data_IF_551831944492
#
_entry.id   IF_551831944492
#
_cell.length_a   1.000
_cell.length_b   1.000
_cell.length_c   1.000
_cell.angle_alpha   90.00
_cell.angle_beta   90.00
_cell.angle_gamma   90.00
#
_symmetry.space_group_name_H-M   'P 1'
#
loop_
_entity.id
_entity.type
_entity.pdbx_description
1 polymer ?
#
# COMPACT_ATOMS: atom_id res chain seq x y z
N UNK A 1 3.22 46.36 -26.28
CA UNK A 1 4.41 46.69 -25.40
C UNK A 1 4.10 48.69 -24.67
N UNK A 2 4.16 47.97 -23.62
CA UNK A 2 3.93 49.14 -22.42
C UNK A 2 4.53 48.80 -21.42
N UNK A 3 5.84 49.52 -20.70
CA UNK A 3 7.00 49.72 -20.14
C UNK A 3 6.25 50.88 -19.09
N UNK A 4 6.71 50.76 -17.69
CA UNK A 4 6.31 51.60 -16.97
C UNK A 4 7.59 51.95 -15.91
N UNK A 5 8.33 52.60 -15.82
CA UNK A 5 10.02 52.95 -15.56
C UNK A 5 9.39 52.90 -14.13
N UNK A 6 10.78 52.68 -13.15
CA UNK A 6 10.96 52.99 -11.84
C UNK A 6 10.76 54.70 -11.05
N UNK A 7 10.99 54.04 -9.43
CA UNK A 7 11.15 55.38 -9.05
C UNK A 7 11.60 55.10 -7.72
N UNK A 8 12.71 54.89 -7.01
CA UNK A 8 13.43 54.42 -6.02
C UNK A 8 13.23 55.94 -5.16
N UNK A 9 13.79 55.28 -3.53
CA UNK A 9 14.11 56.42 -2.25
C UNK A 9 12.74 55.42 -1.43
N UNK A 10 13.49 55.64 0.04
CA UNK A 10 14.99 55.54 1.12
C UNK A 10 14.83 55.03 1.66
N UNK A 11 15.71 54.24 2.71
CA UNK A 11 16.28 53.87 4.23
C UNK A 11 15.79 55.16 5.52
N UNK A 12 15.17 54.67 6.85
CA UNK A 12 14.91 55.28 7.30
C UNK A 12 15.53 54.57 8.80
N UNK A 13 16.06 54.80 10.01
CA UNK A 13 16.59 54.30 11.01
C UNK A 13 16.11 54.32 12.13
N UNK A 14 16.23 53.28 13.35
CA UNK A 14 16.44 53.46 14.66
C UNK A 14 15.25 53.78 15.43
N UNK A 15 14.67 53.17 16.43
CA UNK A 15 15.35 53.13 17.84
C UNK A 15 14.32 52.29 19.21
N UNK A 16 15.75 51.70 19.76
CA UNK A 16 15.73 51.24 20.98
C UNK A 16 14.20 50.83 22.26
N UNK A 17 13.91 50.04 22.41
CA UNK A 17 13.98 49.31 24.24
C UNK A 17 13.66 48.17 23.97
N UNK A 18 14.55 47.17 24.29
CA UNK A 18 14.70 47.07 26.05
C UNK A 18 13.41 46.92 26.86
N UNK A 19 12.94 45.92 27.23
CA UNK A 19 12.29 44.72 28.49
C UNK A 19 11.54 43.62 28.30
N UNK A 20 11.79 42.81 29.41
CA UNK A 20 11.46 41.46 29.64
C UNK A 20 11.92 40.28 28.97
N UNK A 21 13.50 40.04 29.89
CA UNK A 21 14.06 39.19 29.97
C UNK A 21 13.54 37.84 30.76
N UNK A 22 11.44 37.75 31.34
CA UNK A 22 11.10 37.25 32.12
C UNK A 22 10.22 36.65 31.35
N UNK A 23 10.67 35.73 30.57
CA UNK A 23 9.67 34.39 29.94
C UNK A 23 10.52 33.61 29.25
N UNK A 24 11.44 32.92 29.17
CA UNK A 24 12.26 31.51 29.30
C UNK A 24 11.96 31.34 30.08
N UNK A 25 11.97 30.90 31.25
CA UNK A 25 12.01 29.75 32.53
C UNK A 25 10.64 29.40 32.76
N UNK A 26 9.82 29.94 32.01
CA UNK A 26 7.83 29.82 32.09
C UNK A 26 7.28 29.01 31.18
N UNK A 27 8.11 28.48 29.90
CA UNK A 27 7.81 27.52 28.85
C UNK A 27 8.33 26.25 28.58
N UNK A 28 8.80 25.81 29.97
CA UNK A 28 10.03 24.32 30.05
C UNK A 28 8.99 23.87 30.69
N UNK A 29 7.91 24.21 31.19
CA UNK A 29 6.81 23.03 31.71
C UNK A 29 5.31 22.36 30.96
N UNK A 30 5.74 22.68 29.12
CA UNK A 30 5.06 22.02 28.75
C UNK A 30 5.76 21.01 27.44
N UNK A 31 6.68 20.58 28.13
CA UNK A 31 7.37 18.93 28.21
C UNK A 31 6.50 17.79 28.34
N UNK A 32 5.39 17.64 27.48
CA UNK A 32 4.50 16.84 27.37
C UNK A 32 5.07 15.36 26.35
N UNK A 33 5.72 14.41 26.79
CA UNK A 33 6.38 13.52 26.00
C UNK A 33 4.80 13.29 24.99
N UNK A 34 5.11 13.79 23.57
CA UNK A 34 4.64 13.58 22.54
C UNK A 34 4.77 12.12 22.47
N UNK A 35 3.75 10.79 22.19
CA UNK A 35 3.81 9.79 22.08
C UNK A 35 5.47 9.57 21.27
N UNK A 36 6.15 9.00 21.19
CA UNK A 36 7.22 9.04 20.46
C UNK A 36 6.85 7.60 19.46
N UNK A 37 5.90 8.19 18.62
CA UNK A 37 5.28 7.26 17.42
C UNK A 37 6.39 6.17 17.40
N UNK A 38 6.69 5.01 17.41
CA UNK A 38 7.19 4.19 16.47
C UNK A 38 7.81 4.19 15.21
N UNK A 39 8.91 4.75 14.87
CA UNK A 39 9.24 4.94 13.52
C UNK A 39 8.84 3.43 12.98
N UNK A 40 8.31 3.32 11.80
CA UNK A 40 7.85 2.48 11.45
C UNK A 40 8.31 2.25 10.53
N UNK A 41 10.15 2.31 9.98
CA UNK A 41 11.06 1.50 9.77
C UNK A 41 11.41 0.33 10.43
N UNK A 42 10.55 0.16 11.13
CA UNK A 42 10.50 -1.57 11.61
C UNK A 42 9.47 -2.83 10.57
N UNK A 43 10.53 -3.51 9.79
CA UNK A 43 9.45 -4.49 9.51
C UNK A 43 10.13 -4.67 7.59
N UNK A 44 10.91 -4.30 7.16
CA UNK A 44 12.26 -4.72 5.75
C UNK A 44 12.45 -5.80 5.69
N UNK A 45 12.63 -7.18 6.46
CA UNK A 45 12.33 -8.50 7.05
C UNK A 45 11.60 -9.52 6.95
N UNK A 46 9.88 -8.66 6.89
CA UNK A 46 9.22 -10.30 7.18
C UNK A 46 8.41 -9.95 5.58
N UNK A 47 7.94 -11.37 5.36
CA UNK A 47 7.41 -12.12 3.88
C UNK A 47 6.08 -11.43 4.50
N UNK A 48 5.23 -10.89 3.34
CA UNK A 48 4.28 -9.83 2.98
C UNK A 48 3.39 -10.79 1.53
N UNK A 49 2.29 -10.43 2.12
CA UNK A 49 1.52 -11.23 0.62
C UNK A 49 1.38 -11.11 -0.55
N UNK A 50 2.16 -9.94 -0.92
CA UNK A 50 2.59 -9.62 -2.39
C UNK A 50 4.19 -10.23 -3.02
N UNK A 51 4.85 -10.54 -1.88
CA UNK A 51 5.91 -11.16 -1.93
C UNK A 51 6.17 -12.73 -2.78
N UNK A 52 4.98 -13.27 -2.30
CA UNK A 52 4.16 -14.97 -2.80
C UNK A 52 4.19 -14.97 -4.34
N UNK A 53 3.91 -13.15 -5.09
CA UNK A 53 3.47 -13.43 -6.43
C UNK A 53 4.89 -12.83 -7.12
N UNK A 54 5.74 -11.99 -6.80
CA UNK A 54 7.26 -11.80 -7.05
C UNK A 54 8.54 -12.30 -7.48
N UNK A 55 8.71 -13.15 -6.13
CA UNK A 55 9.29 -14.19 -5.85
C UNK A 55 9.46 -15.80 -6.81
N UNK A 56 10.56 -16.21 -7.00
CA UNK A 56 10.89 -17.55 -7.19
C UNK A 56 9.63 -18.61 -6.37
N UNK A 57 8.97 -19.26 -6.68
CA UNK A 57 7.90 -20.53 -5.96
C UNK A 57 8.73 -21.20 -5.26
N UNK A 58 9.87 -21.73 -5.83
CA UNK A 58 10.60 -22.87 -5.51
C UNK A 58 11.49 -22.01 -4.28
N UNK A 59 12.10 -20.61 -4.32
CA UNK A 59 12.11 -19.76 -3.34
C UNK A 59 11.12 -19.98 -1.65
N UNK A 60 10.22 -19.20 -2.36
CA UNK A 60 8.82 -19.35 -1.03
C UNK A 60 9.24 -20.56 -0.68
N UNK A 61 8.68 -21.72 -1.30
CA UNK A 61 8.40 -22.83 -0.81
C UNK A 61 9.69 -23.55 0.10
N UNK A 62 10.85 -23.01 0.16
CA UNK A 62 12.03 -23.51 0.91
C UNK A 62 12.24 -22.23 1.62
N UNK A 63 12.07 -21.48 1.95
CA UNK A 63 12.03 -20.09 3.09
C UNK A 63 10.67 -20.42 4.17
N UNK A 64 9.49 -21.16 3.36
CA UNK A 64 8.20 -21.75 3.87
C UNK A 64 8.71 -22.83 4.76
N UNK A 65 9.39 -23.98 4.16
CA UNK A 65 9.58 -24.74 4.24
C UNK A 65 8.61 -26.17 4.04
N UNK A 66 7.66 -25.37 2.71
CA UNK A 66 6.59 -25.88 2.51
C UNK A 66 6.92 -26.91 1.78
N UNK A 67 6.20 -28.14 1.12
CA UNK A 67 5.72 -28.87 0.46
C UNK A 67 4.80 -29.37 -0.49
N UNK A 68 4.83 -29.25 -1.71
CA UNK A 68 3.71 -29.34 -2.43
C UNK A 68 3.51 -31.24 -2.68
N UNK A 69 2.27 -31.03 -3.12
CA UNK A 69 1.70 -32.90 -3.18
C UNK A 69 0.52 -32.67 -3.87
N UNK A 70 0.54 -33.61 -5.33
CA UNK A 70 -0.35 -34.50 -6.17
C UNK A 70 -1.49 -35.05 -5.41
N UNK A 71 -2.50 -34.59 -5.10
CA UNK A 71 -3.59 -35.61 -4.33
C UNK A 71 -5.43 -35.10 -4.85
N UNK A 72 -5.79 -36.17 -4.90
CA UNK A 72 -7.13 -36.24 -5.14
C UNK A 72 -8.05 -35.11 -3.70
N UNK A 73 -9.02 -33.90 -4.52
CA UNK A 73 -9.64 -33.16 -3.45
C UNK A 73 -10.98 -33.65 -3.49
N UNK A 74 -11.42 -33.39 -2.61
CA UNK A 74 -12.85 -33.61 -2.21
C UNK A 74 -13.57 -31.91 -2.78
N UNK A 75 -14.94 -32.24 -3.17
CA UNK A 75 -15.36 -30.98 -4.06
C UNK A 75 -14.76 -30.79 -5.36
N UNK A 76 -15.10 -29.55 -5.58
CA UNK A 76 -14.68 -29.22 -6.53
C UNK A 76 -13.49 -28.49 -6.58
N UNK A 77 -12.95 -28.34 -5.25
CA UNK A 77 -11.45 -28.01 -4.81
C UNK A 77 -9.85 -28.27 -5.64
N UNK A 78 -9.48 -27.14 -5.99
CA UNK A 78 -8.37 -27.61 -6.96
C UNK A 78 -6.93 -27.64 -6.11
N UNK A 79 -7.13 -27.18 -4.84
CA UNK A 79 -5.92 -27.09 -4.08
C UNK A 79 -6.13 -26.93 -2.53
N UNK A 80 -5.64 -27.20 -1.41
CA UNK A 80 -5.71 -27.26 -0.23
C UNK A 80 -3.96 -26.76 0.45
N UNK A 81 -4.58 -25.53 1.62
CA UNK A 81 -3.02 -26.07 2.39
C UNK A 81 -2.92 -26.10 3.63
N UNK A 82 -2.27 -26.69 4.71
CA UNK A 82 -2.24 -26.93 6.21
C UNK A 82 -0.93 -26.65 6.37
N UNK A 83 -1.08 -26.20 8.08
CA UNK A 83 -0.14 -25.69 8.75
C UNK A 83 0.19 -24.48 8.90
N UNK A 84 1.04 -24.15 9.80
CA UNK A 84 2.48 -23.00 9.74
C UNK A 84 3.24 -23.00 9.13
N UNK A 85 3.98 -21.86 9.52
CA UNK A 85 5.44 -21.81 8.70
C UNK A 85 6.53 -22.14 9.59
N UNK A 86 6.09 -22.19 11.02
CA UNK A 86 6.83 -22.48 12.28
C UNK A 86 7.46 -23.84 11.83
N UNK A 87 6.25 -24.47 11.86
CA UNK A 87 6.16 -25.96 11.41
C UNK A 87 6.52 -26.73 10.04
N UNK A 88 6.00 -25.71 9.21
CA UNK A 88 6.14 -26.29 7.76
C UNK A 88 4.65 -26.28 7.15
N UNK A 89 4.24 -25.57 5.52
CA UNK A 89 3.39 -25.76 4.98
C UNK A 89 3.13 -27.06 4.15
N UNK A 90 2.08 -27.36 4.09
CA UNK A 90 1.59 -28.79 3.42
C UNK A 90 0.86 -28.25 2.10
N UNK A 91 0.91 -28.25 1.15
CA UNK A 91 0.25 -27.80 0.32
C UNK A 91 -0.03 -29.03 -0.96
N UNK A 92 -1.61 -29.30 -1.36
CA UNK A 92 -1.85 -30.37 -2.29
C UNK A 92 -2.14 -29.47 -3.19
N UNK A 93 -2.30 -30.28 -4.68
CA UNK A 93 -3.05 -29.77 -5.56
C UNK A 93 -3.96 -30.71 -6.23
N UNK A 94 -4.47 -30.72 -7.37
CA UNK A 94 -5.53 -31.35 -8.08
C UNK A 94 -4.49 -32.22 -8.98
N UNK A 95 -4.67 -33.41 -9.40
CA UNK A 95 -3.71 -34.22 -10.33
C UNK A 95 -4.80 -33.25 -11.92
N UNK A 96 -3.57 -33.18 -12.48
CA UNK A 96 -4.18 -32.88 -14.06
C UNK A 96 -3.99 -31.19 -14.38
N UNK A 97 -3.60 -30.46 -13.50
CA UNK A 97 -3.47 -29.10 -13.60
C UNK A 97 -2.14 -28.98 -14.29
N UNK A 98 -2.03 -27.72 -15.18
CA UNK A 98 -0.76 -27.84 -15.98
C UNK A 98 0.14 -26.74 -15.13
N UNK A 99 1.43 -26.77 -15.06
CA UNK A 99 2.90 -26.13 -13.99
C UNK A 99 2.31 -24.55 -13.87
N UNK A 100 2.19 -24.24 -14.86
CA UNK A 100 1.26 -22.24 -14.57
C UNK A 100 0.21 -22.68 -13.54
N UNK A 101 -0.93 -23.51 -13.75
CA UNK A 101 -2.18 -23.40 -12.97
C UNK A 101 -1.39 -23.70 -11.77
N UNK A 102 -0.69 -24.90 -11.23
CA UNK A 102 -0.07 -25.17 -10.18
C UNK A 102 0.61 -24.01 -9.54
N UNK A 103 1.98 -23.34 -9.86
CA UNK A 103 2.35 -21.89 -10.06
C UNK A 103 1.81 -21.00 -9.43
N UNK A 104 0.16 -20.87 -10.00
CA UNK A 104 -0.67 -19.68 -9.24
C UNK A 104 -1.51 -19.96 -8.29
N UNK A 105 -1.72 -21.24 -8.27
CA UNK A 105 -2.73 -21.70 -6.97
C UNK A 105 -1.88 -21.77 -5.51
N UNK A 106 -0.47 -22.05 -5.46
CA UNK A 106 0.91 -22.14 -4.75
C UNK A 106 0.79 -20.75 -4.03
N UNK A 107 0.63 -20.12 -5.11
CA UNK A 107 1.35 -18.32 -4.63
C UNK A 107 -0.26 -17.61 -4.20
N UNK A 108 -0.99 -18.09 -4.52
CA UNK A 108 -2.44 -17.61 -3.77
C UNK A 108 -2.79 -17.93 -2.38
N UNK A 109 -2.42 -19.49 -2.59
CA UNK A 109 -3.02 -19.66 -1.25
C UNK A 109 -1.71 -18.87 -0.16
N UNK A 110 -0.40 -19.11 -0.21
CA UNK A 110 0.66 -18.39 0.12
C UNK A 110 0.39 -17.24 0.49
N UNK A 111 0.31 -16.23 -0.44
CA UNK A 111 -0.69 -14.79 -0.26
C UNK A 111 -1.51 -14.58 0.48
N UNK A 112 -2.53 -15.63 0.60
CA UNK A 112 -3.56 -15.70 1.48
C UNK A 112 -2.94 -15.70 2.85
N UNK A 113 -2.87 -16.77 3.18
CA UNK A 113 -1.92 -17.14 4.31
C UNK A 113 -0.93 -15.75 4.91
N UNK A 114 -0.20 -15.34 4.02
CA UNK A 114 0.56 -14.19 4.55
C UNK A 114 -0.15 -13.07 4.91
N UNK A 115 -1.54 -13.24 4.31
CA UNK A 115 -2.00 -11.86 4.31
C UNK A 115 -3.18 -12.19 5.43
N UNK A 116 -3.64 -13.49 6.10
CA UNK A 116 -4.21 -13.88 7.12
C UNK A 116 -3.63 -14.64 8.15
N UNK A 117 -1.96 -14.30 8.70
CA UNK A 117 -1.66 -15.18 8.87
C UNK A 117 -2.20 -15.60 10.42
N UNK A 118 -2.08 -17.20 11.01
CA UNK A 118 -2.82 -18.21 11.79
C UNK A 118 -4.41 -18.75 11.10
N UNK A 119 -4.67 -18.42 9.67
CA UNK A 119 -5.36 -19.55 9.87
C UNK A 119 -4.64 -20.77 9.33
N UNK A 120 -5.39 -22.00 10.17
CA UNK A 120 -4.75 -23.05 10.01
C UNK A 120 -4.88 -24.17 9.18
N UNK A 121 -5.63 -23.42 7.78
CA UNK A 121 -6.20 -24.59 6.97
C UNK A 121 -6.93 -23.71 6.08
N UNK A 122 -6.31 -23.35 4.67
CA UNK A 122 -7.33 -22.78 3.13
C UNK A 122 -7.31 -23.63 1.87
N UNK A 123 -8.31 -23.48 1.12
CA UNK A 123 -8.42 -24.49 0.47
C UNK A 123 -8.65 -23.30 -0.88
N UNK A 124 -8.61 -23.64 -1.82
CA UNK A 124 -8.49 -22.95 -3.67
C UNK A 124 -9.73 -23.68 -4.37
N UNK A 125 -11.39 -23.38 -4.16
CA UNK A 125 -11.97 -23.43 -5.35
C UNK A 125 -11.79 -22.86 -6.63
N UNK A 126 -12.84 -23.05 -7.70
CA UNK A 126 -12.72 -22.01 -8.77
C UNK A 126 -13.51 -21.23 -8.42
N UNK A 127 -13.50 -19.93 -9.44
CA UNK A 127 -14.35 -18.87 -8.64
C UNK A 127 -15.32 -19.16 -10.05
N UNK A 128 -16.75 -18.58 -9.54
CA UNK A 128 -18.32 -19.09 -10.58
C UNK A 128 -17.99 -17.95 -11.55
N UNK A 129 -17.09 -16.88 -11.84
CA UNK A 129 -17.82 -16.14 -12.57
C UNK A 129 -16.31 -15.97 -13.82
N UNK A 130 -15.57 -16.99 -13.24
CA UNK A 130 -13.85 -16.90 -14.38
C UNK A 130 -13.58 -18.43 -14.10
N UNK A 131 -13.09 -19.37 -15.06
CA UNK A 131 -12.38 -20.40 -15.23
C UNK A 131 -11.22 -20.30 -14.49
N UNK A 132 -10.41 -19.22 -14.76
CA UNK A 132 -9.18 -18.90 -14.50
C UNK A 132 -9.22 -18.26 -13.32
N UNK A 133 -10.44 -18.09 -12.55
CA UNK A 133 -9.96 -17.39 -11.22
C UNK A 133 -10.03 -18.67 -10.38
N UNK A 134 -9.26 -18.24 -8.70
CA UNK A 134 -9.79 -18.78 -7.83
C UNK A 134 -10.39 -18.66 -6.37
N UNK A 135 -11.65 -18.86 -5.74
CA UNK A 135 -11.42 -18.46 -4.21
C UNK A 135 -11.11 -19.05 -3.17
N UNK A 136 -10.13 -18.31 -2.10
CA UNK A 136 -9.64 -18.95 -1.19
C UNK A 136 -11.00 -18.70 -0.02
N UNK A 137 -11.41 -19.87 0.46
CA UNK A 137 -11.50 -20.52 1.98
C UNK A 137 -10.88 -20.56 2.59
N UNK A 138 -11.11 -19.89 4.16
CA UNK A 138 -10.09 -20.42 5.00
C UNK A 138 -10.85 -20.82 6.45
N UNK A 139 -10.90 -21.95 7.21
CA UNK A 139 -10.63 -22.33 8.35
C UNK A 139 -9.96 -21.59 9.72
N UNK A 140 -10.45 -20.76 10.34
CA UNK A 140 -10.20 -19.92 11.52
C UNK A 140 -9.28 -20.97 12.40
N UNK A 141 -7.72 -20.91 12.74
CA UNK A 141 -7.23 -21.82 13.53
C UNK A 141 -8.02 -21.27 14.74
N UNK A 142 -8.36 -22.67 15.56
CA UNK A 142 -8.77 -22.50 16.91
C UNK A 142 -7.57 -22.04 17.55
N UNK A 143 -8.20 -20.54 18.42
CA UNK A 143 -6.88 -19.64 19.21
C UNK A 143 -6.48 -20.74 19.91
N UNK A 144 -5.00 -20.64 20.27
CA UNK A 144 -4.29 -21.29 21.51
C UNK A 144 -5.29 -20.75 22.33
N UNK A 145 -5.49 -21.15 23.51
CA UNK A 145 -5.98 -20.90 24.94
C UNK A 145 -4.98 -20.49 25.12
N UNK A 146 -4.71 -19.24 25.16
CA UNK A 146 -3.51 -18.58 25.71
C UNK A 146 -3.90 -17.40 26.59
N UNK A 147 -3.72 -17.72 27.69
CA UNK A 147 -4.33 -16.19 28.88
C UNK A 147 -3.00 -15.32 27.87
N UNK A 148 -4.22 -13.65 28.63
CA UNK A 148 -3.68 -12.58 28.03
C UNK A 148 -2.98 -12.19 26.48
N UNK A 149 -3.85 -11.09 25.84
CA UNK A 149 -3.49 -10.00 25.31
C UNK A 149 -1.55 -10.17 25.01
N UNK A 150 -1.00 -11.19 24.90
CA UNK A 150 0.04 -10.85 24.03
C UNK A 150 -0.20 -10.75 21.83
N UNK A 151 -0.22 -9.71 21.28
CA UNK A 151 0.47 -10.01 20.19
C UNK A 151 1.38 -11.07 19.64
N UNK A 152 0.95 -11.92 18.99
CA UNK A 152 1.58 -13.05 18.71
C UNK A 152 2.87 -12.85 17.87
N UNK A 153 3.79 -12.41 18.89
CA UNK A 153 4.97 -11.74 18.49
C UNK A 153 5.85 -12.87 18.41
N UNK A 154 5.67 -13.53 16.96
CA UNK A 154 6.87 -14.11 15.91
C UNK A 154 7.86 -14.20 16.69
N UNK A 155 8.17 -15.21 17.38
CA UNK A 155 9.57 -16.18 17.15
C UNK A 155 9.13 -17.03 15.94
N UNK A 156 9.31 -16.05 14.53
CA UNK A 156 9.36 -16.19 13.32
C UNK A 156 10.68 -16.72 13.25
N UNK A 157 11.39 -17.58 13.31
CA UNK A 157 12.68 -17.60 12.55
C UNK A 157 13.20 -16.27 11.91
N UNK A 158 14.14 -15.68 11.86
CA UNK A 158 14.88 -14.87 11.36
C UNK A 158 14.59 -15.07 10.00
N UNK A 159 13.83 -14.48 8.87
CA UNK A 159 13.25 -14.95 8.05
C UNK A 159 14.89 -14.29 7.23
N UNK A 160 15.12 -14.71 6.07
CA UNK A 160 16.26 -14.42 5.49
C UNK A 160 16.14 -13.00 4.90
N UNK A 161 17.27 -11.90 5.21
CA UNK A 161 17.16 -10.51 4.87
C UNK A 161 16.20 -10.73 2.85
N UNK A 162 14.75 -10.34 3.25
CA UNK A 162 13.95 -10.71 1.82
C UNK A 162 14.41 -9.25 0.50
N UNK A 163 15.05 -8.48 1.12
CA UNK A 163 15.60 -7.69 0.21
C UNK A 163 16.26 -8.63 -0.83
N UNK A 164 17.82 -9.78 -0.18
CA UNK A 164 18.51 -10.57 -1.09
C UNK A 164 17.87 -11.04 -1.99
N UNK A 165 16.48 -11.48 -1.42
CA UNK A 165 15.58 -12.62 -2.46
C UNK A 165 15.52 -11.96 -3.60
N UNK A 166 15.58 -10.84 -3.92
CA UNK A 166 14.87 -9.67 -4.73
C UNK A 166 16.04 -9.78 -5.92
N UNK A 167 17.21 -9.96 -5.43
CA UNK A 167 18.68 -9.96 -6.32
C UNK A 167 18.51 -10.37 -7.48
N UNK A 168 18.87 -10.12 -8.65
CA UNK A 168 18.87 -11.01 -9.95
C UNK A 168 17.25 -11.15 -10.34
N UNK A 169 16.28 -10.64 -9.76
CA UNK A 169 14.81 -10.68 -10.26
C UNK A 169 14.71 -9.53 -10.74
N UNK A 170 13.57 -10.20 -12.15
CA UNK A 170 13.10 -8.83 -12.49
C UNK A 170 12.49 -8.01 -11.77
N UNK A 171 12.25 -7.82 -10.49
CA UNK A 171 11.31 -6.75 -9.69
C UNK A 171 12.65 -6.55 -8.77
N UNK A 172 13.88 -7.01 -8.70
CA UNK A 172 15.08 -6.14 -8.05
C UNK A 172 15.30 -4.52 -8.10
N UNK A 173 15.69 -3.57 -6.89
CA UNK A 173 16.06 -2.30 -7.30
C UNK A 173 16.26 -2.00 -8.83
N UNK A 174 15.32 -1.00 -9.22
CA UNK A 174 16.47 -0.47 -11.03
C UNK A 174 17.45 0.24 -10.64
N UNK A 175 17.95 0.89 -9.31
CA UNK A 175 18.70 2.08 -8.66
C UNK A 175 19.66 1.93 -7.71
N UNK A 176 19.00 1.10 -6.92
CA UNK A 176 19.24 0.66 -5.36
C UNK A 176 18.07 0.97 -4.57
N UNK A 177 18.11 0.69 -3.38
CA UNK A 177 17.10 1.08 -2.20
C UNK A 177 17.56 2.89 -2.01
N UNK A 178 16.15 3.38 -2.04
CA UNK A 178 15.87 4.80 -1.85
C UNK A 178 15.40 5.15 -0.94
N UNK A 179 15.24 6.72 -0.18
CA UNK A 179 14.25 7.18 0.68
C UNK A 179 12.45 6.82 0.59
N UNK A 180 11.79 7.42 1.03
CA UNK A 180 10.43 7.81 1.03
C UNK A 180 10.14 8.62 0.23
N UNK A 181 11.16 10.03 0.44
CA UNK A 181 10.85 10.80 -0.70
C UNK A 181 11.40 11.31 -2.15
N UNK A 182 12.43 10.18 -1.98
CA UNK A 182 13.47 9.93 -3.18
C UNK A 182 12.29 8.80 -4.12
N UNK A 183 11.49 7.84 -3.34
CA UNK A 183 10.74 7.06 -4.32
C UNK A 183 9.10 7.98 -4.53
N UNK A 184 9.03 8.78 -3.49
CA UNK A 184 8.09 9.28 -4.22
C UNK A 184 7.84 10.67 -5.34
N UNK A 185 9.21 11.00 -5.57
CA UNK A 185 9.55 11.54 -6.51
C UNK A 185 9.45 11.24 -8.08
N UNK A 186 9.95 9.82 -7.85
CA UNK A 186 10.19 9.11 -8.99
C UNK A 186 8.58 8.50 -9.41
N UNK A 187 7.83 8.54 -8.38
CA UNK A 187 6.48 8.11 -8.80
C UNK A 187 5.70 8.86 -9.72
N UNK A 188 5.85 10.51 -8.62
CA UNK A 188 5.48 11.86 -9.76
C UNK A 188 6.04 11.81 -10.67
N UNK A 189 7.36 11.44 -11.07
CA UNK A 189 7.35 11.73 -12.47
C UNK A 189 7.32 10.77 -13.67
N UNK A 190 6.98 9.12 -12.47
CA UNK A 190 6.05 7.99 -13.30
C UNK A 190 4.21 9.24 -14.23
N UNK A 191 4.16 9.60 -13.25
CA UNK A 191 2.85 10.10 -13.74
C UNK A 191 2.38 11.53 -14.47
N UNK A 192 3.90 12.21 -14.18
CA UNK A 192 4.09 13.44 -15.22
C UNK A 192 4.69 13.08 -16.15
N UNK A 193 6.01 12.42 -16.11
CA UNK A 193 6.57 12.50 -17.80
C UNK A 193 5.73 11.33 -18.76
N UNK A 194 5.66 10.32 -17.92
CA UNK A 194 5.30 8.73 -18.73
C UNK A 194 3.48 8.76 -19.04
N UNK A 195 2.83 9.17 -18.26
CA UNK A 195 0.83 9.28 -18.44
C UNK A 195 0.71 10.73 -18.66
N UNK A 196 2.05 11.93 -18.89
CA UNK A 196 1.49 13.17 -19.37
C UNK A 196 0.05 13.88 -18.37
N UNK A 197 0.51 13.19 -16.60
CA UNK A 197 -0.44 13.64 -16.08
C UNK A 197 -0.41 14.55 -15.17
N UNK A 198 -0.50 15.15 -13.87
CA UNK A 198 -0.77 15.69 -12.83
C UNK A 198 -0.38 14.75 -11.70
N UNK A 199 0.41 15.22 -10.81
CA UNK A 199 0.73 14.53 -9.81
C UNK A 199 1.34 15.32 -8.89
N UNK A 200 0.72 16.13 -7.91
CA UNK A 200 0.80 17.11 -6.83
C UNK A 200 0.50 16.68 -5.51
N UNK A 201 0.91 16.95 -4.19
CA UNK A 201 0.39 16.90 -3.02
C UNK A 201 -0.17 17.69 -2.65
N UNK A 202 -1.40 17.92 -1.94
CA UNK A 202 -2.86 18.38 -1.98
C UNK A 202 -2.26 19.83 -1.17
N UNK A 203 -2.63 20.62 -1.84
CA UNK A 203 -2.51 22.32 -1.32
C UNK A 203 -2.79 22.56 -0.12
N UNK A 204 -2.01 23.30 0.98
CA UNK A 204 -2.55 23.72 2.05
C UNK A 204 -3.81 24.56 2.36
N UNK A 205 -4.21 24.95 1.72
CA UNK A 205 -5.62 25.69 1.10
C UNK A 205 -7.12 24.73 1.14
N UNK A 206 -6.66 23.33 0.61
CA UNK A 206 -7.44 22.94 -0.03
C UNK A 206 -8.45 22.49 1.58
N UNK A 207 -9.84 21.87 0.86
CA UNK A 207 -10.88 21.58 1.91
C UNK A 207 -10.48 20.58 2.60
N UNK A 208 -10.81 20.51 3.90
CA UNK A 208 -10.39 19.30 4.93
C UNK A 208 -11.01 18.10 3.84
N UNK A 209 -10.08 16.92 4.02
CA UNK A 209 -10.46 15.89 3.55
C UNK A 209 -11.17 15.00 4.04
N UNK A 210 -11.99 14.02 3.45
CA UNK A 210 -12.95 13.05 4.30
C UNK A 210 -11.74 12.11 4.89
N UNK A 211 -13.14 12.23 6.47
CA UNK A 211 -12.35 11.40 7.47
C UNK A 211 -11.65 10.13 6.55
N UNK A 212 -10.69 9.13 6.42
CA UNK A 212 -10.01 8.34 6.38
C UNK A 212 -9.53 8.30 4.66
N UNK A 213 -9.80 9.08 4.09
CA UNK A 213 -9.11 9.34 2.66
C UNK A 213 -8.25 10.07 2.35
N UNK A 214 -6.91 9.48 1.80
CA UNK A 214 -5.67 9.72 1.81
C UNK A 214 -4.83 10.16 0.53
N UNK A 215 -5.71 9.54 -0.49
CA UNK A 215 -5.30 10.03 -2.51
C UNK A 215 -6.64 10.06 -2.73
N UNK A 216 -6.22 10.76 -4.19
CA UNK A 216 -7.97 10.90 -5.37
C UNK A 216 -6.91 11.01 -6.42
N UNK A 217 -7.56 10.02 -7.37
CA UNK A 217 -7.07 9.91 -8.50
C UNK A 217 -8.16 10.05 -9.26
N UNK A 218 -8.54 11.33 -10.14
CA UNK A 218 -8.97 11.68 -11.43
C UNK A 218 -8.56 11.45 -13.02
N UNK A 219 -9.23 11.62 -13.60
CA UNK A 219 -8.47 11.50 -15.26
C UNK A 219 -9.64 12.72 -15.75
N UNK A 220 -8.67 13.68 -16.41
CA UNK A 220 -8.71 14.26 -17.33
C UNK A 220 -8.31 13.76 -18.99
N UNK A 221 -8.81 15.04 -20.03
CA UNK A 221 -7.67 14.49 -21.12
C UNK A 221 -7.05 16.29 -21.57
N UNK A 222 -6.11 15.30 -22.10
CA UNK A 222 -5.04 16.89 -23.03
C UNK A 222 -4.92 16.45 -24.43
N UNK A 223 -4.86 17.14 -25.10
CA UNK A 223 -4.91 17.00 -26.79
C UNK A 223 -5.42 15.64 -26.66
N UNK A 224 -6.91 15.51 -26.48
CA UNK A 224 -7.10 14.07 -26.99
C UNK A 224 -7.08 12.68 -26.07
N UNK A 225 -5.86 12.42 -25.80
CA UNK A 225 -5.67 11.71 -24.64
C UNK A 225 -5.78 11.71 -23.11
N UNK A 226 -5.60 10.58 -22.30
CA UNK A 226 -6.20 10.40 -21.05
C UNK A 226 -5.30 10.85 -20.33
N UNK A 227 -5.21 11.85 -19.35
CA UNK A 227 -3.96 11.84 -18.54
C UNK A 227 -4.78 12.33 -16.80
N UNK A 228 -4.35 10.84 -16.47
CA UNK A 228 -4.53 11.16 -14.63
C UNK A 228 -4.43 12.33 -14.02
N UNK A 229 -4.92 12.32 -13.18
CA UNK A 229 -4.99 13.75 -11.91
C UNK A 229 -4.72 13.07 -10.77
N UNK A 230 -3.35 13.27 -9.91
CA UNK A 230 -3.68 12.68 -8.91
C UNK A 230 -2.79 13.57 -7.58
N UNK A 231 -3.67 13.55 -6.62
CA UNK A 231 -3.10 14.19 -5.15
C UNK A 231 -3.39 13.58 -4.34
N UNK A 232 -2.25 13.67 -3.40
CA UNK A 232 -2.01 12.81 -2.09
C UNK A 232 -2.07 13.65 -0.88
N UNK A 233 -2.37 13.42 -0.06
CA UNK A 233 -2.48 14.26 1.54
C UNK A 233 -0.84 14.16 1.92
N UNK A 234 0.00 15.49 2.24
CA UNK A 234 0.97 15.83 2.70
C UNK A 234 1.17 15.29 4.23
N UNK A 235 0.35 15.42 4.45
CA UNK A 235 0.08 15.82 6.22
C UNK A 235 -0.10 13.77 6.79
N UNK A 236 0.19 12.53 5.58
CA UNK A 236 0.42 11.93 6.36
C UNK A 236 1.71 10.72 6.15
N UNK A 237 2.22 10.25 7.56
CA UNK A 237 3.42 9.74 7.18
C UNK A 237 3.90 9.32 6.04
N UNK A 238 5.78 9.54 6.08
CA UNK A 238 6.13 9.18 4.87
C UNK A 238 6.16 8.41 3.57
N UNK A 239 6.23 6.95 4.89
CA UNK A 239 6.08 5.47 4.64
C UNK A 239 4.82 5.18 3.80
N UNK A 240 3.86 6.00 4.59
CA UNK A 240 1.99 5.70 3.99
C UNK A 240 2.12 6.69 2.29
N UNK A 241 2.77 7.34 2.29
CA UNK A 241 2.56 8.62 1.68
C UNK A 241 3.12 7.62 0.14
N UNK A 242 4.29 6.82 0.59
CA UNK A 242 4.89 6.32 -0.83
C UNK A 242 4.02 4.98 -1.16
N UNK A 243 3.65 4.55 -0.42
CA UNK A 243 2.69 3.34 -0.83
C UNK A 243 1.43 3.74 -1.22
N UNK A 244 0.76 5.02 -1.10
CA UNK A 244 -0.34 5.56 -1.19
C UNK A 244 0.12 6.15 -3.10
N UNK A 245 0.77 6.90 -3.00
CA UNK A 245 1.84 6.87 -4.40
C UNK A 245 2.03 5.96 -5.48
N UNK A 246 2.46 4.89 -4.89
CA UNK A 246 2.56 3.80 -5.72
C UNK A 246 1.34 2.83 -5.94
N UNK A 247 0.26 2.61 -5.32
CA UNK A 247 -1.18 2.58 -5.67
C UNK A 247 -1.93 3.50 -6.71
N UNK A 248 -1.68 4.68 -6.18
CA UNK A 248 -2.15 5.67 -7.25
C UNK A 248 -1.47 5.78 -8.67
N UNK A 249 -0.23 5.83 -8.88
CA UNK A 249 0.43 5.19 -10.42
C UNK A 249 -0.05 3.94 -11.04
N UNK A 250 -0.22 2.49 -10.12
CA UNK A 250 -0.80 1.74 -10.57
C UNK A 250 -2.31 1.96 -11.01
N UNK A 251 -3.17 2.64 -10.30
CA UNK A 251 -4.50 2.84 -10.69
C UNK A 251 -4.23 3.87 -11.95
N UNK A 252 -3.23 4.71 -11.59
CA UNK A 252 -3.41 5.54 -12.95
C UNK A 252 -3.04 5.14 -14.46
N UNK A 253 -2.15 3.92 -14.22
CA UNK A 253 -1.98 3.33 -15.20
C UNK A 253 -2.96 2.23 -15.71
N UNK A 254 -3.79 2.16 -15.17
CA UNK A 254 -4.86 1.19 -15.67
C UNK A 254 -4.85 -0.01 -15.03
N UNK A 255 -3.95 -0.52 -13.70
CA UNK A 255 -4.57 -1.85 -12.97
C UNK A 255 -6.04 -2.32 -12.93
N UNK A 256 -5.90 -3.79 -12.79
CA UNK A 256 -7.32 -4.23 -12.86
C UNK A 256 -8.03 -3.37 -11.22
N UNK A 257 -8.72 -2.78 -11.36
CA UNK A 257 -9.76 -2.43 -10.27
C UNK A 257 -10.84 -3.90 -9.58
N UNK A 258 -10.64 -4.80 -9.90
CA UNK A 258 -11.56 -5.75 -9.60
C UNK A 258 -13.31 -5.41 -9.40
N UNK A 259 -13.56 -4.71 -10.76
CA UNK A 259 -15.22 -4.05 -10.78
C UNK A 259 -15.21 -2.38 -10.17
N UNK A 260 -14.57 -1.89 -8.99
CA UNK A 260 -14.21 -0.76 -8.93
C UNK A 260 -14.77 0.25 -9.90
N UNK A 261 -15.54 1.29 -9.64
CA UNK A 261 -15.95 2.25 -10.45
C UNK A 261 -15.27 3.61 -9.81
N UNK A 262 -15.36 4.81 -10.46
CA UNK A 262 -15.18 5.82 -10.05
C UNK A 262 -16.81 6.74 -9.27
N UNK A 263 -16.47 7.90 -8.66
CA UNK A 263 -18.19 8.31 -8.07
C UNK A 263 -18.51 8.93 -9.49
N UNK A 264 -19.51 9.85 -9.27
CA UNK A 264 -20.00 10.33 -10.43
C UNK A 264 -19.14 11.25 -11.41
N UNK A 265 -18.11 12.22 -10.17
CA UNK A 265 -17.45 13.10 -11.10
C UNK A 265 -16.21 12.01 -11.71
N UNK A 266 -16.31 10.99 -12.00
CA UNK A 266 -14.88 10.34 -12.24
C UNK A 266 -13.71 10.21 -11.31
N UNK A 267 -14.05 10.43 -9.88
CA UNK A 267 -12.77 10.31 -9.13
C UNK A 267 -13.16 9.14 -8.40
N UNK A 268 -12.03 8.46 -8.36
CA UNK A 268 -11.65 7.62 -7.14
C UNK A 268 -10.82 7.88 -6.03
N UNK A 269 -11.79 7.81 -4.74
CA UNK A 269 -10.98 8.21 -3.53
C UNK A 269 -10.38 7.47 -2.99
N UNK A 270 -8.69 7.41 -2.56
CA UNK A 270 -8.50 5.98 -1.77
C UNK A 270 -8.04 6.24 -0.67
N UNK A 271 -8.33 5.47 0.45
CA UNK A 271 -8.27 5.30 1.70
C UNK A 271 -6.98 5.29 2.72
N UNK A 272 -7.00 5.64 3.48
CA UNK A 272 -5.46 5.55 4.16
C UNK A 272 -5.67 4.48 5.15
N UNK A 273 -6.06 3.31 5.17
CA UNK A 273 -5.92 1.41 5.26
C UNK A 273 -5.27 0.71 4.76
N UNK A 274 -3.92 0.27 5.02
CA UNK A 274 -3.66 -0.59 4.07
C UNK A 274 -3.74 -2.07 4.38
N UNK A 275 -3.76 -2.93 3.31
CA UNK A 275 -4.33 -4.16 3.32
C UNK A 275 -3.41 -4.80 2.37
N UNK A 276 -3.80 -6.20 2.89
CA UNK A 276 -2.88 -7.37 2.26
C UNK A 276 -2.91 -7.83 0.53
N UNK A 277 -2.19 -7.45 -0.10
CA UNK A 277 -2.17 -7.84 -1.51
C UNK A 277 -1.75 -9.44 -1.77
N UNK A 278 -2.74 -10.17 -1.53
CA UNK A 278 -3.38 -11.62 -1.62
C UNK A 278 -3.25 -11.90 -3.35
N UNK A 279 -3.36 -11.36 -4.50
CA UNK A 279 -3.21 -11.75 -5.97
C UNK A 279 -3.34 -10.29 -6.89
N UNK A 280 -2.83 -10.66 -8.11
CA UNK A 280 -3.50 -9.77 -9.13
C UNK A 280 -4.24 -8.72 -9.04
N UNK A 281 -3.90 -7.64 -9.52
CA UNK A 281 -4.69 -6.11 -9.25
C UNK A 281 -3.92 -5.20 -9.11
N UNK A 282 -4.44 -3.69 -8.83
CA UNK A 282 -3.64 -2.61 -8.54
C UNK A 282 -2.84 -2.64 -7.50
N UNK A 283 -3.25 -3.29 -6.49
CA UNK A 283 -2.29 -3.48 -5.29
C UNK A 283 -1.06 -4.06 -5.67
N UNK A 284 -1.17 -5.36 -5.83
CA UNK A 284 -0.29 -5.58 -6.63
C UNK A 284 1.25 -5.33 -7.70
N UNK A 285 0.48 -4.31 -8.53
CA UNK A 285 0.93 -3.74 -9.60
C UNK A 285 2.17 -2.18 -8.38
N UNK A 286 0.97 -2.06 -7.88
CA UNK A 286 1.74 -0.85 -6.69
C UNK A 286 2.86 -1.35 -6.50
N UNK A 287 2.79 -2.43 -5.53
CA UNK A 287 4.28 -2.92 -4.91
C UNK A 287 5.07 -3.33 -5.35
N UNK A 288 4.50 -4.16 -6.76
CA UNK A 288 6.40 -4.34 -7.57
C UNK A 288 6.95 -2.79 -8.46
N UNK A 289 5.77 -1.94 -8.50
CA UNK A 289 6.45 -0.72 -8.76
C UNK A 289 7.40 0.07 -7.83
N UNK A 290 6.89 -0.29 -6.81
CA UNK A 290 7.11 0.42 -5.04
C UNK A 290 8.90 0.24 -4.89
N UNK A 291 9.08 -1.81 -5.57
CA UNK A 291 9.80 -2.56 -5.36
C UNK A 291 11.15 -2.49 -6.51
N UNK A 292 10.70 -2.16 -7.41
CA UNK A 292 11.13 -1.50 -8.68
C UNK A 292 12.10 -0.34 -8.83
N UNK A 293 10.85 0.62 -8.17
CA UNK A 293 12.09 2.41 -7.78
C UNK A 293 12.66 2.16 -6.65
N UNK A 294 13.06 1.09 -5.57
CA UNK A 294 14.17 1.15 -5.06
C UNK A 294 13.07 1.10 -3.01
N UNK A 295 12.29 0.76 -3.38
CA UNK A 295 11.38 1.08 -1.80
C UNK A 295 10.63 -0.59 -1.20
N UNK A 296 11.13 -0.69 -0.49
CA UNK A 296 10.16 -2.04 0.41
C UNK A 296 9.11 -1.81 0.53
N UNK A 297 8.35 -2.32 -0.43
CA UNK A 297 6.58 -1.79 -0.46
C UNK A 297 5.78 -2.40 0.99
N UNK A 298 4.86 -0.98 1.86
CA UNK A 298 3.97 -2.15 2.64
C UNK A 298 3.12 -3.02 1.67
N UNK A 299 1.82 -2.75 2.92
CA UNK A 299 0.40 -3.56 2.40
C UNK A 299 -0.15 -2.51 1.36
N UNK A 300 0.14 -2.80 0.27
CA UNK A 300 -0.47 -1.66 -0.76
C UNK A 300 -1.81 -1.88 -1.33
N UNK A 301 -2.21 -3.11 -1.01
CA UNK A 301 -3.88 -3.19 -1.13
C UNK A 301 -4.56 -1.52 0.09
N UNK A 302 -5.05 -1.07 -0.92
CA UNK A 302 -5.69 0.40 -0.15
C UNK A 302 -7.98 0.34 -1.16
N UNK A 303 -8.36 0.72 -0.02
CA UNK A 303 -10.02 0.18 -0.19
C UNK A 303 -9.98 1.91 -1.28
N UNK A 304 -10.85 1.59 -1.86
CA UNK A 304 -11.35 2.38 -3.02
C UNK A 304 -12.74 2.91 -2.10
N UNK A 305 -12.83 3.99 -2.03
CA UNK A 305 -13.93 4.95 -0.97
C UNK A 305 -14.80 4.80 -2.23
N UNK A 306 -15.99 4.89 -1.32
CA UNK A 306 -17.73 5.62 -1.96
C UNK A 306 -17.20 6.86 -1.72
N UNK A 307 -18.15 7.76 -2.51
CA UNK A 307 -17.97 9.17 -2.08
C UNK A 307 -18.48 9.50 -0.52
N UNK A 308 -17.69 10.27 0.23
CA UNK A 308 -18.37 10.64 1.61
C UNK A 308 -19.85 11.61 1.68
N UNK A 309 -20.16 11.02 2.33
CA UNK A 309 -21.38 11.85 2.62
C UNK A 309 -21.41 12.99 2.73
N UNK A 310 -21.62 14.01 1.69
CA UNK A 310 -21.50 15.51 2.29
C UNK A 310 -22.48 15.83 3.48
N UNK A 311 -22.11 16.03 4.71
CA UNK A 311 -22.75 16.44 5.83
C UNK A 311 -23.66 17.62 5.18
N UNK A 312 -24.70 17.70 4.86
CA UNK A 312 -25.59 18.88 4.53
C UNK A 312 -25.87 19.11 5.66
N UNK A 313 -24.95 20.78 5.63
CA UNK A 313 -25.06 21.33 6.40
C UNK A 313 -26.28 21.86 6.45
N UNK A 314 -27.45 21.83 7.61
CA UNK A 314 -28.49 22.93 7.35
C UNK A 314 -28.19 23.85 7.47
N UNK A 315 -28.68 24.56 5.55
CA UNK A 315 -28.81 25.81 5.55
C UNK A 315 -29.76 26.59 5.99
N UNK A 316 -29.25 27.42 7.50
CA UNK A 316 -30.38 28.17 8.68
C UNK A 316 -31.17 28.55 7.38
N UNK A 317 -32.37 28.03 7.68
CA UNK A 317 -33.60 28.56 6.91
C UNK A 317 -33.79 29.92 7.48
N UNK A 318 -33.29 30.33 6.08
CA UNK A 318 -33.66 32.35 6.01
C UNK A 318 -34.95 32.35 5.74
N UNK A 319 -35.44 33.13 6.53
CA UNK A 319 -36.76 33.82 6.44
C UNK A 319 -38.30 33.32 6.57
#
# INVERSE_FOLDING_TARGET
MWKLNSSTVTAMKGHHMTDNVASIEQRASENRPRPTEPQDCERTEVLRAHDAWALPVEVLLDLLNATVRKAEMPYDALGAMLGDPSSGLRIYVRPGLSDYEVSRLVRKLIGHYLGKPGTGMCTATPAFESDSEFKILSIPGKPADTADGAVVDAERRTVPDIASLYEGSDWAPMHGWCTDEEVIGALKALIVDHLHGLAEDLPEDASEWPEGIGATVAFGYKDGERCPLVFVDPNLPSGLRADLWGFCVALASGGDLGGAEPNEDGIFFVGTQRSPVTGPGVGLLAALTLQRVGRRPGDCGFQLGSEPAMSSEQLPDAA
#
